data_IF_894633037443
#
_entry.id   IF_894633037443
#
_cell.length_a   1.000
_cell.length_b   1.000
_cell.length_c   1.000
_cell.angle_alpha   90.00
_cell.angle_beta   90.00
_cell.angle_gamma   90.00
#
_symmetry.space_group_name_H-M   'P 1'
#
loop_
_entity.id
_entity.type
_entity.pdbx_description
1 polymer ?
#
# COMPACT_ATOMS: atom_id res chain seq x y z
N UNK A 1 10.80 8.90 -20.34
CA UNK A 1 12.40 9.09 -20.45
C UNK A 1 13.13 8.33 -19.24
N UNK A 2 13.33 8.47 -18.47
CA UNK A 2 14.38 8.32 -17.24
C UNK A 2 14.42 6.94 -16.96
N UNK A 3 12.76 6.33 -17.22
CA UNK A 3 12.89 4.65 -17.13
C UNK A 3 13.57 3.83 -18.07
N UNK A 4 13.44 4.62 -18.81
CA UNK A 4 14.16 3.11 -20.13
C UNK A 4 15.68 3.66 -20.15
N UNK A 5 16.39 5.42 -20.23
CA UNK A 5 17.71 5.10 -19.77
C UNK A 5 18.01 4.38 -18.76
N UNK A 6 17.24 4.27 -17.73
CA UNK A 6 17.76 3.71 -16.46
C UNK A 6 17.61 1.91 -16.72
N UNK A 7 16.90 1.33 -17.43
CA UNK A 7 16.67 0.01 -17.90
C UNK A 7 18.10 -0.28 -19.15
N UNK A 8 18.38 0.88 -19.54
CA UNK A 8 19.87 0.42 -20.85
C UNK A 8 20.81 0.69 -19.95
N UNK A 9 21.41 1.70 -19.08
CA UNK A 9 22.69 1.73 -18.80
C UNK A 9 22.58 1.17 -17.04
N UNK A 10 21.81 0.61 -16.70
CA UNK A 10 22.18 0.14 -14.95
C UNK A 10 21.26 -1.43 -15.26
N UNK A 11 22.12 -2.49 -15.63
CA UNK A 11 21.74 -3.45 -15.27
C UNK A 11 21.10 -4.35 -14.33
N UNK A 12 21.48 -4.14 -13.09
CA UNK A 12 20.96 -4.66 -11.89
C UNK A 12 19.31 -4.09 -12.33
N UNK A 13 19.19 -2.52 -12.15
CA UNK A 13 17.67 -2.12 -12.49
C UNK A 13 16.95 -2.95 -13.49
N UNK A 14 17.90 -3.08 -14.43
CA UNK A 14 17.15 -4.25 -15.65
C UNK A 14 16.45 -5.34 -14.93
N UNK A 15 17.19 -5.89 -14.70
CA UNK A 15 17.22 -7.67 -14.04
C UNK A 15 16.34 -7.62 -13.21
N UNK A 16 15.68 -6.31 -12.22
CA UNK A 16 14.68 -6.29 -11.22
C UNK A 16 13.60 -5.89 -12.16
N UNK A 17 13.81 -4.75 -12.96
CA UNK A 17 12.74 -4.75 -13.56
C UNK A 17 11.69 -5.90 -14.27
N UNK A 18 12.90 -7.24 -14.66
CA UNK A 18 12.83 -8.38 -15.92
C UNK A 18 11.76 -8.98 -14.94
N UNK A 19 12.61 -9.41 -13.51
CA UNK A 19 12.21 -10.29 -12.66
C UNK A 19 10.54 -10.13 -12.42
N UNK A 20 10.03 -9.04 -12.57
CA UNK A 20 8.67 -9.20 -11.86
C UNK A 20 7.50 -9.52 -13.20
N UNK A 21 8.28 -9.83 -14.28
CA UNK A 21 7.30 -10.77 -15.17
C UNK A 21 6.89 -11.91 -14.70
N UNK A 22 7.32 -12.67 -13.54
CA UNK A 22 6.71 -14.03 -13.41
C UNK A 22 5.76 -13.69 -12.43
N UNK A 23 5.64 -12.53 -11.94
CA UNK A 23 4.09 -12.19 -11.38
C UNK A 23 3.02 -11.74 -12.54
N UNK A 24 3.55 -11.10 -13.37
CA UNK A 24 2.08 -10.42 -14.37
C UNK A 24 1.13 -11.81 -15.20
N UNK A 25 -0.23 -11.52 -14.81
CA UNK A 25 -0.97 -12.32 -15.61
C UNK A 25 -1.14 -13.56 -14.51
N UNK A 26 -0.50 -13.73 -13.58
CA UNK A 26 -0.30 -14.84 -12.57
C UNK A 26 -1.67 -15.43 -12.17
N UNK A 27 -2.53 -14.33 -12.02
CA UNK A 27 -4.31 -14.11 -11.55
C UNK A 27 -5.19 -13.96 -12.59
N UNK A 28 -5.04 -14.54 -13.51
CA UNK A 28 -5.74 -13.89 -14.66
C UNK A 28 -7.40 -14.11 -14.26
N UNK A 29 -8.12 -13.53 -14.33
CA UNK A 29 -9.48 -13.36 -14.30
C UNK A 29 -9.90 -13.34 -12.83
N UNK A 30 -9.00 -13.72 -12.00
CA UNK A 30 -9.27 -13.60 -10.05
C UNK A 30 -9.91 -13.00 -9.98
N UNK A 31 -10.64 -12.83 -8.48
CA UNK A 31 -10.87 -11.50 -7.75
C UNK A 31 -9.65 -11.84 -6.71
N UNK A 32 -9.40 -10.41 -6.49
CA UNK A 32 -8.78 -10.00 -4.61
C UNK A 32 -9.33 -9.53 -3.96
N UNK A 33 -8.59 -9.33 -2.31
CA UNK A 33 -8.86 -8.58 -1.37
C UNK A 33 -7.66 -7.81 -1.40
N UNK A 34 -7.90 -6.39 -1.24
CA UNK A 34 -6.61 -5.73 -0.74
C UNK A 34 -7.07 -4.95 0.80
N UNK A 35 -6.20 -5.48 2.03
CA UNK A 35 -6.34 -5.05 2.90
C UNK A 35 -5.91 -3.47 3.74
N UNK A 36 -6.48 -2.74 3.59
CA UNK A 36 -5.44 -1.64 4.02
C UNK A 36 -5.47 -1.66 5.93
N UNK A 37 -5.17 -0.56 6.36
CA UNK A 37 -4.64 -0.26 7.72
C UNK A 37 -5.91 0.28 8.34
N UNK A 38 -6.98 0.56 7.74
CA UNK A 38 -8.12 1.39 8.51
C UNK A 38 -8.69 0.54 9.74
N UNK A 39 -9.33 1.10 11.17
CA UNK A 39 -9.79 0.83 12.34
C UNK A 39 -11.17 -0.31 11.88
N UNK A 40 -11.86 0.09 10.74
CA UNK A 40 -12.55 -0.55 10.43
C UNK A 40 -12.73 -2.03 10.35
N UNK A 41 -11.74 -2.83 10.11
CA UNK A 41 -11.27 -3.87 10.40
C UNK A 41 -11.79 -4.68 11.56
N UNK A 42 -11.89 -4.07 12.61
CA UNK A 42 -11.51 -4.28 14.01
C UNK A 42 -13.36 -5.02 14.05
N UNK A 43 -14.64 -4.90 12.81
CA UNK A 43 -15.65 -4.67 12.92
C UNK A 43 -15.81 -5.97 12.17
N UNK A 44 -15.32 -6.81 11.10
CA UNK A 44 -14.89 -7.43 10.12
C UNK A 44 -14.42 -8.93 10.46
N UNK A 45 -15.47 -9.89 10.07
CA UNK A 45 -14.37 -11.57 10.19
C UNK A 45 -14.15 -11.41 8.57
N UNK A 46 -12.61 -11.38 9.25
CA UNK A 46 -11.56 -11.76 8.28
C UNK A 46 -11.30 -13.14 7.39
N UNK A 47 -11.64 -14.19 8.45
CA UNK A 47 -11.59 -15.82 8.53
C UNK A 47 -12.15 -15.94 6.94
N UNK A 48 -13.51 -15.23 6.72
CA UNK A 48 -13.67 -15.40 5.34
C UNK A 48 -12.85 -15.03 4.20
N UNK A 49 -11.47 -14.75 4.41
CA UNK A 49 -10.36 -14.56 3.17
C UNK A 49 -9.24 -15.75 3.39
N UNK A 50 -9.51 -16.80 3.76
CA UNK A 50 -8.71 -17.96 3.81
C UNK A 50 -7.92 -18.45 2.69
N UNK A 51 -9.38 -18.85 1.84
CA UNK A 51 -8.74 -19.04 0.31
C UNK A 51 -9.29 -18.06 -0.76
N UNK A 52 -8.91 -17.21 -0.52
CA UNK A 52 -8.75 -15.63 -1.33
C UNK A 52 -7.76 -15.31 -1.69
N UNK A 53 -7.14 -14.61 -2.87
CA UNK A 53 -5.62 -13.91 -2.52
C UNK A 53 -5.98 -12.49 -2.52
N UNK A 54 -5.24 -12.29 -1.40
CA UNK A 54 -5.18 -11.37 -0.06
C UNK A 54 -4.03 -10.41 -0.27
N UNK A 55 -3.93 -9.18 -0.28
CA UNK A 55 -2.95 -8.10 -0.59
C UNK A 55 -3.02 -7.67 0.93
N UNK A 56 -2.08 -7.60 1.75
CA UNK A 56 -1.46 -6.57 2.67
C UNK A 56 -1.06 -5.20 2.34
N UNK A 57 -1.03 -4.45 3.25
CA UNK A 57 -0.22 -2.95 2.70
C UNK A 57 0.69 -2.34 4.16
N UNK A 58 1.70 -2.01 3.87
CA UNK A 58 2.86 -1.20 4.95
C UNK A 58 2.60 -1.78 6.73
N UNK A 59 2.40 -1.28 7.20
CA UNK A 59 2.67 -1.79 9.12
C UNK A 59 1.28 -2.56 9.53
N UNK A 60 0.28 -3.65 9.12
CA UNK A 60 -0.56 -4.18 9.00
C UNK A 60 0.09 -5.09 9.92
N UNK A 61 0.87 -5.40 10.22
CA UNK A 61 1.69 -6.94 11.12
C UNK A 61 1.64 -6.39 12.40
N UNK A 62 2.10 -4.80 12.36
CA UNK A 62 1.87 -4.18 14.15
C UNK A 62 0.45 -4.87 14.42
N UNK A 63 -0.78 -4.56 14.39
CA UNK A 63 -1.85 -5.04 14.35
C UNK A 63 -1.74 -6.87 14.71
N UNK A 64 -0.87 -7.51 15.76
CA UNK A 64 -0.85 -8.94 15.93
C UNK A 64 -2.03 -9.59 15.19
N UNK A 65 -3.08 -9.25 15.90
CA UNK A 65 -4.61 -9.68 16.31
C UNK A 65 -5.33 -9.73 14.65
N UNK A 66 -5.49 -8.49 14.20
CA UNK A 66 -5.41 -8.59 12.27
C UNK A 66 -4.81 -9.91 11.53
N UNK A 67 -3.31 -9.21 11.98
CA UNK A 67 -2.24 -9.81 10.67
C UNK A 67 -2.12 -11.48 10.95
N UNK A 68 -2.90 -11.95 11.96
CA UNK A 68 -2.52 -13.37 12.41
C UNK A 68 -4.22 -14.08 11.77
N UNK A 69 -5.23 -13.77 11.44
CA UNK A 69 -5.96 -14.17 10.84
C UNK A 69 -6.11 -13.73 9.17
N UNK A 70 -4.84 -13.31 8.77
CA UNK A 70 -5.06 -13.25 7.43
C UNK A 70 -3.81 -14.28 7.02
N UNK A 71 -4.41 -14.87 5.61
CA UNK A 71 -3.22 -15.62 5.06
C UNK A 71 -2.41 -14.74 3.99
N UNK A 72 -1.82 -13.99 4.08
CA UNK A 72 -1.51 -12.97 2.81
C UNK A 72 -0.59 -13.57 1.64
N UNK A 73 -0.92 -13.80 0.84
CA UNK A 73 -0.26 -13.59 -0.19
C UNK A 73 0.43 -12.68 -0.89
N UNK A 74 0.34 -11.67 -1.02
CA UNK A 74 0.82 -10.65 -1.43
C UNK A 74 1.12 -9.65 0.25
N UNK A 75 2.51 -8.73 -0.08
CA UNK A 75 2.67 -7.90 0.85
C UNK A 75 2.96 -6.53 0.53
N UNK A 76 2.58 -5.33 0.04
CA UNK A 76 2.76 -4.51 -0.70
C UNK A 76 3.56 -3.06 0.62
N UNK A 77 4.96 -2.30 0.08
CA UNK A 77 5.56 -1.24 1.23
C UNK A 77 6.08 -0.57 -0.12
N UNK A 78 5.44 0.70 0.06
CA UNK A 78 5.77 2.24 -0.90
C UNK A 78 6.02 3.47 0.28
N UNK A 79 5.91 3.10 1.79
CA UNK A 79 6.16 4.23 2.48
C UNK A 79 7.68 4.77 2.63
N UNK A 80 8.28 5.38 2.47
CA UNK A 80 9.36 5.95 2.19
C UNK A 80 9.92 6.25 3.86
N UNK A 81 9.02 6.08 4.93
CA UNK A 81 9.15 6.11 6.09
C UNK A 81 10.11 4.37 6.90
N UNK A 82 9.65 4.05 6.11
CA UNK A 82 10.27 2.36 6.27
C UNK A 82 11.64 2.09 5.47
N UNK A 83 11.87 2.95 4.46
CA UNK A 83 13.33 3.12 3.75
C UNK A 83 14.86 3.95 4.04
N UNK A 84 14.11 4.95 5.72
CA UNK A 84 15.11 5.41 5.58
C UNK A 84 16.51 4.76 6.31
N UNK A 85 17.25 4.61 5.60
CA UNK A 85 18.52 3.62 6.58
C UNK A 85 19.39 4.62 7.22
N UNK A 86 19.03 5.67 8.42
CA UNK A 86 19.82 5.53 9.06
C UNK A 86 20.75 4.67 9.85
N UNK A 87 22.14 4.57 9.71
CA UNK A 87 23.03 3.45 9.93
C UNK A 87 23.27 4.18 11.12
N UNK A 88 23.37 5.53 11.40
CA UNK A 88 23.77 6.18 12.50
C UNK A 88 22.97 6.57 13.77
N UNK A 89 21.41 6.21 13.68
CA UNK A 89 20.47 6.07 13.96
C UNK A 89 20.21 4.84 14.87
N UNK A 90 20.17 4.48 16.15
CA UNK A 90 19.47 3.05 16.60
C UNK A 90 18.20 2.63 16.26
N UNK A 91 17.06 3.49 16.27
CA UNK A 91 15.80 3.83 16.29
C UNK A 91 15.29 3.12 14.57
N UNK A 92 16.30 2.59 13.54
CA UNK A 92 16.38 1.84 12.66
C UNK A 92 15.24 0.55 13.17
N UNK A 93 15.47 0.02 14.30
CA UNK A 93 14.79 -0.61 14.82
C UNK A 93 13.24 -1.15 14.81
N UNK A 94 12.38 -0.02 14.19
CA UNK A 94 10.90 -0.08 14.16
C UNK A 94 10.95 -1.18 12.68
N UNK A 95 11.73 -0.70 11.70
CA UNK A 95 11.61 -0.88 10.43
C UNK A 95 11.88 -2.71 10.55
N UNK A 96 13.35 -2.83 11.21
CA UNK A 96 13.69 -4.38 11.39
C UNK A 96 12.81 -5.22 11.83
N UNK A 97 12.36 -4.62 13.06
CA UNK A 97 11.46 -5.55 13.65
C UNK A 97 10.22 -5.78 13.30
N UNK A 98 9.20 -4.47 12.09
CA UNK A 98 8.60 -4.75 11.45
C UNK A 98 8.60 -6.03 10.17
N UNK A 99 9.70 -6.05 9.86
CA UNK A 99 9.74 -7.05 9.20
C UNK A 99 10.12 -8.49 9.14
N UNK A 100 10.74 -8.51 10.60
CA UNK A 100 10.85 -9.66 11.26
C UNK A 100 9.73 -10.31 11.55
N UNK A 101 8.28 -9.38 11.71
CA UNK A 101 6.69 -9.63 11.79
C UNK A 101 6.78 -10.34 10.63
N UNK A 102 6.51 -9.74 9.00
CA UNK A 102 6.23 -10.28 8.25
C UNK A 102 6.59 -11.83 8.19
N UNK A 103 7.96 -11.98 8.50
CA UNK A 103 8.81 -13.53 8.28
C UNK A 103 8.45 -14.93 9.38
N UNK A 104 7.43 -14.33 10.25
CA UNK A 104 7.20 -15.37 11.35
C UNK A 104 6.23 -16.05 10.96
N UNK A 105 5.74 -16.10 10.12
CA UNK A 105 4.32 -16.47 9.30
C UNK A 105 5.15 -17.84 8.90
N UNK A 106 4.44 -19.07 8.61
CA UNK A 106 4.93 -19.99 8.28
C UNK A 106 4.51 -20.26 6.31
N UNK A 107 3.62 -19.08 6.30
CA UNK A 107 2.97 -18.91 4.78
C UNK A 107 3.87 -17.01 4.86
N UNK A 108 5.10 -16.87 4.20
CA UNK A 108 5.56 -15.89 3.91
C UNK A 108 4.49 -15.23 2.80
N UNK A 109 4.31 -14.06 2.65
CA UNK A 109 4.03 -13.28 1.15
C UNK A 109 4.79 -12.64 0.58
N UNK A 110 4.59 -12.89 -0.53
CA UNK A 110 5.31 -12.16 -1.66
C UNK A 110 5.49 -10.37 -1.24
N UNK A 111 6.66 -10.39 -1.01
CA UNK A 111 6.60 -8.44 -0.74
C UNK A 111 7.24 -8.00 -2.09
N UNK A 112 5.91 -6.54 -2.30
CA UNK A 112 6.09 -6.31 -3.52
C UNK A 112 6.81 -4.33 -2.67
N UNK A 113 7.82 -4.09 -3.37
CA UNK A 113 8.36 -3.04 -2.74
C UNK A 113 8.52 -1.36 -3.74
N UNK A 114 8.35 -0.73 -3.60
CA UNK A 114 8.60 0.57 -4.14
C UNK A 114 10.48 -0.12 -4.19
N UNK A 115 10.66 0.60 -5.37
CA UNK A 115 12.19 0.10 -6.16
C UNK A 115 13.56 1.38 -5.17
N UNK A 116 12.33 2.73 -4.65
CA UNK A 116 13.34 2.89 -3.67
C UNK A 116 13.82 2.32 -2.24
N UNK A 117 13.08 1.70 -2.07
CA UNK A 117 13.54 1.14 -0.51
C UNK A 117 14.29 0.13 -0.97
N UNK A 118 14.69 -0.28 -2.03
CA UNK A 118 15.71 -1.54 -2.96
C UNK A 118 17.12 -1.86 -1.34
N UNK A 119 17.57 -1.05 -1.28
CA UNK A 119 18.87 -0.37 -0.61
C UNK A 119 18.48 -0.94 0.93
N UNK A 120 17.55 -0.59 1.49
CA UNK A 120 17.32 -0.92 2.47
C UNK A 120 16.55 -2.19 3.09
N UNK A 121 15.87 -2.71 1.93
CA UNK A 121 15.42 -3.95 2.29
C UNK A 121 16.16 -5.14 1.76
N UNK A 122 17.16 -4.72 0.97
CA UNK A 122 18.64 -5.97 0.99
C UNK A 122 19.50 -6.09 1.35
N UNK A 123 19.41 -4.73 2.88
CA UNK A 123 20.13 -4.25 4.05
C UNK A 123 19.86 -5.30 5.57
N UNK A 124 18.05 -5.80 5.23
CA UNK A 124 17.82 -5.84 6.67
C UNK A 124 17.92 -7.27 6.82
N UNK A 125 18.81 -8.37 5.99
CA UNK A 125 18.34 -9.73 6.07
C UNK A 125 17.63 -10.27 5.81
N UNK A 126 16.98 -10.13 5.18
CA UNK A 126 15.40 -10.80 4.68
C UNK A 126 15.35 -11.41 3.36
N UNK A 127 16.63 -12.30 3.37
CA UNK A 127 16.46 -13.10 2.26
C UNK A 127 15.64 -14.55 2.26
N UNK A 128 15.03 -14.72 3.49
CA UNK A 128 14.02 -15.42 3.40
C UNK A 128 12.99 -14.95 2.26
N UNK A 129 12.86 -13.92 2.60
CA UNK A 129 11.22 -13.53 1.71
C UNK A 129 11.73 -13.14 0.17
N UNK A 130 10.82 -13.56 -0.53
CA UNK A 130 10.59 -12.97 -1.79
C UNK A 130 10.33 -12.21 -2.25
N UNK A 131 10.81 -10.98 -2.92
CA UNK A 131 11.00 -9.86 -2.65
C UNK A 131 10.75 -9.06 -4.36
N UNK A 132 10.08 -8.53 -4.49
CA UNK A 132 9.94 -7.78 -6.01
C UNK A 132 9.62 -6.27 -6.01
N UNK A 133 10.42 -5.54 -6.85
CA UNK A 133 10.24 -4.04 -6.91
C UNK A 133 10.06 -3.47 -7.80
N UNK A 134 9.10 -2.50 -7.60
CA UNK A 134 8.26 -1.87 -8.60
C UNK A 134 8.72 -0.55 -8.67
N UNK A 135 8.61 0.30 -9.61
CA UNK A 135 9.15 1.37 -9.92
C UNK A 135 7.80 2.56 -10.40
N UNK A 136 7.88 3.62 -9.50
CA UNK A 136 6.40 3.79 -9.16
C UNK A 136 6.31 5.59 -9.68
N UNK A 137 6.44 6.20 -11.34
CA UNK A 137 7.23 7.52 -11.50
C UNK A 137 6.58 8.02 -13.01
N UNK A 138 5.67 7.30 -13.48
CA UNK A 138 4.50 7.67 -14.29
C UNK A 138 3.46 8.37 -14.21
N UNK A 139 2.84 9.35 -14.74
CA UNK A 139 2.03 10.19 -14.01
C UNK A 139 0.41 9.33 -14.54
N UNK A 140 -0.43 8.77 -13.70
CA UNK A 140 -1.62 8.26 -13.98
C UNK A 140 -2.48 9.79 -14.37
N UNK A 141 -3.03 9.92 -15.50
CA UNK A 141 -4.03 10.70 -16.05
C UNK A 141 -5.03 10.15 -16.15
N UNK A 142 -6.45 11.18 -16.48
CA UNK A 142 -8.08 10.46 -16.56
C UNK A 142 -8.01 9.53 -18.10
N UNK A 143 -6.87 9.98 -18.89
CA UNK A 143 -6.47 9.31 -20.32
C UNK A 143 -5.30 8.33 -20.38
N UNK A 144 -5.27 8.07 -19.31
CA UNK A 144 -4.22 6.87 -19.49
C UNK A 144 -4.56 5.49 -20.32
N UNK A 145 -3.31 5.69 -21.36
CA UNK A 145 -3.55 4.27 -22.06
C UNK A 145 -2.25 3.59 -22.12
N UNK A 146 -1.30 3.74 -21.39
CA UNK A 146 -0.54 2.70 -21.01
C UNK A 146 -1.28 1.27 -20.00
N UNK A 147 -0.75 0.04 -20.42
CA UNK A 147 -1.11 -1.61 -19.64
C UNK A 147 -0.39 -0.91 -18.19
N UNK A 148 -0.55 -1.13 -17.18
CA UNK A 148 0.17 -1.47 -16.35
C UNK A 148 0.93 -2.35 -15.80
N UNK A 149 2.35 -2.55 -16.04
CA UNK A 149 2.77 -3.35 -15.84
C UNK A 149 3.43 -3.36 -14.16
N UNK A 150 4.05 -4.92 -13.55
CA UNK A 150 5.33 -4.62 -12.73
C UNK A 150 6.37 -4.38 -12.94
N UNK A 151 6.86 -4.92 -14.40
CA UNK A 151 8.15 -4.70 -15.02
C UNK A 151 8.20 -3.06 -15.90
N UNK A 152 7.35 -2.27 -15.56
CA UNK A 152 7.49 -1.22 -16.64
C UNK A 152 7.52 0.04 -15.59
N UNK A 153 7.55 0.98 -15.98
CA UNK A 153 6.79 2.09 -14.90
C UNK A 153 5.72 2.26 -15.05
N UNK A 154 5.21 1.78 -13.82
CA UNK A 154 4.11 2.40 -13.18
C UNK A 154 3.86 3.66 -12.97
N UNK A 155 2.43 3.72 -12.53
CA UNK A 155 1.83 5.30 -12.21
C UNK A 155 2.43 5.21 -10.89
N UNK A 156 2.51 6.68 -9.89
CA UNK A 156 2.81 7.01 -9.13
C UNK A 156 1.93 6.85 -8.06
N UNK A 157 2.31 6.55 -6.66
CA UNK A 157 1.35 6.55 -5.82
C UNK A 157 1.49 7.78 -4.74
N UNK A 158 0.21 8.21 -4.20
CA UNK A 158 0.27 9.01 -3.16
C UNK A 158 -0.27 7.87 -1.98
N UNK A 159 -0.58 6.43 -2.21
CA UNK A 159 -0.99 5.95 -1.19
C UNK A 159 -1.19 4.41 -1.37
N UNK A 160 -0.75 3.89 -0.48
CA UNK A 160 0.24 2.21 -0.78
C UNK A 160 -1.42 1.52 -1.37
N UNK A 161 -2.44 1.83 -1.34
CA UNK A 161 -3.56 1.52 -1.91
C UNK A 161 -3.32 1.39 -3.42
N UNK A 162 -3.19 2.37 -4.16
CA UNK A 162 -2.82 2.42 -5.12
C UNK A 162 -1.92 1.89 -5.97
N UNK A 163 -0.36 1.59 -5.38
CA UNK A 163 0.28 0.39 -5.91
C UNK A 163 -0.35 -0.80 -5.41
N UNK A 164 -1.13 -0.88 -4.33
CA UNK A 164 -1.47 -2.60 -4.04
C UNK A 164 -2.58 -2.63 -5.23
N UNK A 165 -3.29 -1.80 -6.04
CA UNK A 165 -4.39 -2.03 -6.98
C UNK A 165 -3.67 -2.16 -8.41
N UNK A 166 -2.55 -1.56 -8.65
CA UNK A 166 -1.57 -1.20 -9.51
C UNK A 166 -1.18 -2.84 -9.95
N UNK A 167 -1.04 -3.57 -8.45
CA UNK A 167 -0.20 -4.58 -8.60
C UNK A 167 -1.22 -5.65 -9.15
N UNK A 168 -2.13 -5.39 -8.24
CA UNK A 168 -3.43 -6.59 -8.70
C UNK A 168 -3.85 -6.53 -10.00
N UNK A 169 -4.17 -5.29 -10.49
CA UNK A 169 -3.89 -5.11 -12.36
C UNK A 169 -3.41 -5.99 -13.20
N UNK A 170 -1.91 -5.35 -12.74
CA UNK A 170 -1.02 -6.24 -13.41
C UNK A 170 -0.65 -7.67 -13.45
N UNK A 171 -0.89 -8.39 -12.34
CA UNK A 171 -1.20 -9.82 -12.27
C UNK A 171 -2.17 -9.91 -12.73
N UNK A 172 -3.64 -9.46 -13.58
CA UNK A 172 -4.78 -10.13 -14.15
C UNK A 172 -5.90 -10.04 -13.78
N UNK A 173 -5.81 -9.31 -12.10
CA UNK A 173 -7.05 -9.58 -11.16
C UNK A 173 -8.08 -8.96 -12.41
N UNK A 174 -9.32 -9.49 -11.99
CA UNK A 174 -10.54 -8.76 -12.82
C UNK A 174 -11.36 -8.22 -11.76
N UNK A 175 -11.63 -8.55 -10.59
CA UNK A 175 -12.21 -8.01 -9.49
C UNK A 175 -11.47 -7.86 -7.97
N UNK A 176 -11.58 -6.60 -7.41
CA UNK A 176 -10.80 -6.01 -6.27
C UNK A 176 -11.89 -5.27 -5.84
N UNK A 177 -11.96 -5.88 -4.55
CA UNK A 177 -12.66 -5.51 -2.82
C UNK A 177 -11.19 -4.96 -2.17
N UNK A 178 -11.81 -3.77 -1.86
CA UNK A 178 -11.50 -2.90 -0.80
C UNK A 178 -11.87 -2.87 0.98
N UNK A 179 -10.75 -3.41 1.45
CA UNK A 179 -11.46 -3.65 2.94
C UNK A 179 -10.31 -2.55 4.01
N UNK A 180 -10.37 -2.32 5.19
CA UNK A 180 -10.25 -1.09 5.73
C UNK A 180 -9.21 -0.53 5.22
N UNK A 181 -9.76 -0.01 3.98
CA UNK A 181 -9.32 1.41 3.28
C UNK A 181 -10.56 2.82 3.58
N UNK A 182 -10.21 2.80 4.79
CA UNK A 182 -11.32 3.93 5.60
C UNK A 182 -10.91 5.65 5.02
N UNK A 183 -10.38 5.90 4.76
CA UNK A 183 -9.59 7.50 4.59
C UNK A 183 -10.39 8.18 5.44
N UNK A 184 -10.70 8.16 6.68
CA UNK A 184 -11.17 8.96 7.65
C UNK A 184 -10.25 9.52 8.54
N UNK A 185 -8.60 9.73 7.67
CA UNK A 185 -7.88 10.63 8.72
C UNK A 185 -7.62 11.94 8.32
N UNK A 186 -8.49 12.26 7.03
CA UNK A 186 -8.73 13.41 6.73
C UNK A 186 -9.64 14.28 7.41
N UNK A 187 -10.45 13.39 8.30
CA UNK A 187 -11.47 14.17 9.25
C UNK A 187 -10.99 14.30 10.55
N UNK A 188 -9.91 13.75 10.71
CA UNK A 188 -9.31 13.83 11.98
C UNK A 188 -8.08 14.70 12.39
N UNK A 189 -7.06 14.66 11.42
CA UNK A 189 -5.81 15.29 11.70
C UNK A 189 -5.80 16.94 11.55
N UNK A 190 -7.01 17.39 11.59
CA UNK A 190 -7.28 19.22 11.28
C UNK A 190 -7.42 20.11 12.96
N UNK A 191 -7.13 19.21 13.91
CA UNK A 191 -6.97 19.79 15.48
C UNK A 191 -5.73 20.32 15.58
N UNK A 192 -5.29 21.72 15.74
CA UNK A 192 -3.72 22.17 16.27
C UNK A 192 -3.64 22.40 17.48
N UNK A 193 -2.97 21.99 18.00
CA UNK A 193 -2.19 22.39 19.77
C UNK A 193 -2.33 23.73 20.15
N UNK A 194 -2.03 24.12 21.31
CA UNK A 194 -1.86 25.64 21.60
C UNK A 194 -1.13 26.43 20.55
N UNK A 195 0.11 25.63 20.58
CA UNK A 195 0.96 26.04 19.89
C UNK A 195 1.41 26.23 18.19
N UNK A 196 0.03 25.82 17.79
CA UNK A 196 -0.64 25.91 16.46
C UNK A 196 0.05 24.39 15.51
N UNK A 197 0.72 23.83 15.92
CA UNK A 197 1.14 22.41 15.50
C UNK A 197 0.04 21.24 15.37
N UNK A 198 0.17 20.43 14.18
CA UNK A 198 -1.39 19.61 13.89
C UNK A 198 -0.97 18.54 15.02
N UNK A 199 -2.07 18.21 15.78
CA UNK A 199 -1.98 17.24 16.67
C UNK A 199 -2.62 15.89 15.62
N UNK A 200 -1.78 14.81 15.71
CA UNK A 200 -2.56 13.34 15.05
C UNK A 200 -3.42 12.63 16.09
N UNK A 201 -4.56 12.41 15.75
CA UNK A 201 -5.46 11.74 16.34
C UNK A 201 -5.33 10.28 16.65
N UNK A 202 -5.72 10.18 17.52
CA UNK A 202 -5.17 8.62 17.83
C UNK A 202 -6.34 7.64 17.40
N UNK A 203 -6.04 6.92 17.03
CA UNK A 203 -6.93 5.75 16.44
C UNK A 203 -7.61 5.79 15.06
N UNK A 204 -6.53 6.14 13.79
CA UNK A 204 -6.58 6.47 12.83
C UNK A 204 -6.36 5.13 11.94
N UNK A 205 -5.74 4.18 12.98
CA UNK A 205 -5.44 2.93 12.07
C UNK A 205 -5.92 1.53 12.68
N UNK A 206 -6.22 0.45 12.45
CA UNK A 206 -6.36 -0.80 13.23
C UNK A 206 -5.51 -1.11 14.24
N UNK A 207 -4.24 -0.37 14.60
CA UNK A 207 -2.88 -0.47 15.64
C UNK A 207 -2.92 1.03 16.37
N UNK A 208 -2.59 0.43 17.30
CA UNK A 208 -2.10 2.29 17.81
C UNK A 208 -0.50 2.39 17.89
N UNK A 209 -0.38 3.47 17.46
CA UNK A 209 1.06 3.76 16.87
C UNK A 209 1.81 3.89 18.67
N UNK A 210 3.23 3.65 17.89
CA UNK A 210 4.48 3.30 18.74
C UNK A 210 4.28 4.80 19.56
N UNK A 211 5.43 5.18 20.51
CA UNK A 211 5.74 6.23 20.90
C UNK A 211 6.80 6.82 19.74
N UNK A 212 7.76 5.99 19.22
CA UNK A 212 8.45 6.30 17.94
C UNK A 212 7.87 6.87 17.20
N UNK A 213 7.08 6.10 16.29
CA UNK A 213 5.80 6.37 15.28
C UNK A 213 5.11 7.74 15.26
N UNK A 214 4.91 7.91 16.32
CA UNK A 214 3.86 9.01 16.88
C UNK A 214 5.08 10.20 16.64
N UNK A 215 6.39 10.23 17.46
CA UNK A 215 7.17 11.12 17.01
C UNK A 215 7.89 11.62 16.02
N UNK A 216 7.88 10.51 14.83
CA UNK A 216 8.00 10.47 13.68
C UNK A 216 7.10 11.11 12.62
N UNK A 217 5.86 10.70 12.99
CA UNK A 217 4.91 11.06 11.98
C UNK A 217 4.48 12.65 12.96
N UNK A 218 4.71 13.28 13.57
CA UNK A 218 4.61 14.89 14.43
C UNK A 218 5.65 15.09 13.62
N UNK A 219 6.99 14.46 13.34
CA UNK A 219 7.90 15.74 12.67
C UNK A 219 7.60 15.52 11.38
N UNK A 220 7.03 14.43 10.88
CA UNK A 220 6.88 14.83 9.61
C UNK A 220 5.82 15.91 9.11
N UNK A 221 4.58 15.76 9.95
CA UNK A 221 3.25 16.30 10.00
C UNK A 221 4.06 18.05 10.28
N UNK A 222 4.57 18.47 10.80
CA UNK A 222 4.89 20.18 11.63
C UNK A 222 5.77 20.67 10.73
N UNK A 223 6.04 19.97 9.07
CA UNK A 223 7.09 20.51 8.34
C UNK A 223 5.52 20.94 7.15
N UNK A 224 4.81 20.25 7.04
CA UNK A 224 3.49 20.67 6.46
C UNK A 224 2.18 21.45 7.13
N UNK A 225 2.34 22.41 6.77
CA UNK A 225 0.88 23.29 6.95
C UNK A 225 -0.35 22.65 6.15
N UNK A 226 -1.56 23.23 6.96
CA UNK A 226 -2.96 22.33 6.54
C UNK A 226 -3.60 22.94 4.86
N UNK A 227 -3.28 23.60 4.21
CA UNK A 227 -2.85 23.51 2.95
C UNK A 227 -2.45 22.51 1.88
N UNK A 228 -1.31 22.09 2.14
CA UNK A 228 -0.43 21.29 2.03
C UNK A 228 -0.66 19.68 2.16
N UNK A 229 -1.60 19.47 3.66
CA UNK A 229 -2.23 18.30 4.03
C UNK A 229 -3.58 17.81 2.88
N UNK A 230 -3.98 19.39 2.96
CA UNK A 230 -5.46 19.09 2.32
C UNK A 230 -4.88 18.55 0.18
N UNK A 231 -3.98 19.20 0.30
CA UNK A 231 -3.67 19.38 -1.44
C UNK A 231 -2.98 17.69 -1.50
N UNK A 232 -2.85 16.99 -0.79
CA UNK A 232 -2.18 15.45 -0.47
C UNK A 232 -3.12 14.46 -0.44
N UNK A 233 -4.67 14.90 0.13
CA UNK A 233 -4.99 14.34 0.30
C UNK A 233 -6.01 14.52 -1.17
N UNK A 234 -6.01 15.45 -1.27
CA UNK A 234 -7.00 16.02 -2.97
C UNK A 234 -6.22 15.10 -3.76
N UNK A 235 -4.75 15.33 -4.30
CA UNK A 235 -4.39 14.20 -5.11
C UNK A 235 -5.01 12.59 -5.15
N UNK A 236 -4.58 12.45 -3.68
CA UNK A 236 -5.01 11.33 -3.32
C UNK A 236 -6.43 10.47 -3.91
N UNK A 237 -7.46 11.50 -3.74
CA UNK A 237 -8.60 11.05 -4.40
C UNK A 237 -8.98 11.05 -5.99
N UNK A 238 -7.91 12.27 -6.24
CA UNK A 238 -7.77 12.26 -7.69
C UNK A 238 -7.48 11.19 -8.31
N UNK A 239 -5.71 10.49 -7.71
CA UNK A 239 -5.44 9.47 -8.42
C UNK A 239 -6.31 8.49 -8.16
N UNK A 240 -7.28 8.02 -6.93
CA UNK A 240 -8.24 7.02 -6.90
C UNK A 240 -9.33 7.16 -8.17
N UNK A 241 -9.91 8.39 -8.33
CA UNK A 241 -10.85 8.84 -9.35
C UNK A 241 -10.04 8.62 -10.93
N UNK A 242 -8.67 8.81 -11.02
CA UNK A 242 -7.99 8.02 -12.63
C UNK A 242 -7.88 6.21 -12.23
N UNK A 243 -7.53 5.70 -11.63
CA UNK A 243 -7.51 4.45 -11.36
C UNK A 243 -9.32 3.96 -11.75
N UNK A 244 -9.96 4.23 -10.81
CA UNK A 244 -11.38 4.08 -11.12
C UNK A 244 -11.48 4.21 -12.74
N UNK A 245 -11.53 5.35 -13.31
CA UNK A 245 -11.73 5.54 -15.11
C UNK A 245 -10.68 4.30 -15.53
N UNK A 246 -9.63 4.31 -15.57
CA UNK A 246 -8.48 3.06 -15.81
C UNK A 246 -9.06 1.62 -15.77
N UNK A 247 -9.95 1.73 -14.66
CA UNK A 247 -10.35 0.35 -14.56
C UNK A 247 -11.63 0.18 -15.36
N UNK A 248 -12.60 1.08 -15.15
CA UNK A 248 -13.49 0.73 -16.14
C UNK A 248 -13.14 0.66 -17.76
N UNK A 249 -12.12 1.43 -18.11
CA UNK A 249 -12.36 1.63 -19.36
C UNK A 249 -11.41 -0.23 -19.85
N UNK A 250 -10.63 -0.63 -18.83
CA UNK A 250 -10.19 -2.00 -19.06
C UNK A 250 -10.57 -3.67 -18.33
N UNK A 251 -12.24 -3.28 -18.40
CA UNK A 251 -13.04 -3.96 -17.91
C UNK A 251 -12.64 -5.04 -16.62
N UNK A 252 -12.54 -3.82 -15.44
CA UNK A 252 -11.82 -4.53 -14.15
C UNK A 252 -12.64 -3.78 -13.37
N UNK A 253 -13.18 -4.55 -11.90
CA UNK A 253 -13.95 -4.00 -11.09
C UNK A 253 -13.37 -3.31 -9.89
N UNK A 254 -13.64 -2.60 -9.55
CA UNK A 254 -13.26 -2.11 -8.12
C UNK A 254 -14.11 -1.82 -7.00
N UNK A 255 -14.64 -2.34 -6.25
CA UNK A 255 -15.79 -2.21 -5.11
C UNK A 255 -14.82 -1.95 -3.95
N UNK A 256 -15.35 -0.51 -3.00
CA UNK A 256 -15.14 -0.61 -1.67
C UNK A 256 -16.00 -1.53 -0.71
N UNK A 257 -15.14 -2.13 -0.29
CA UNK A 257 -16.47 -3.60 0.98
C UNK A 257 -16.11 -2.73 2.20
N UNK A 258 -15.34 -1.53 2.49
CA UNK A 258 -14.63 -1.28 3.76
C UNK A 258 -16.61 -0.80 5.03
N UNK A 259 -15.91 -1.13 5.90
CA UNK A 259 -17.16 -0.86 6.96
C UNK A 259 -17.28 0.87 7.07
N UNK A 260 -18.06 1.04 6.57
CA UNK A 260 -18.12 3.25 6.65
C UNK A 260 -17.15 3.95 5.98
N UNK A 261 -16.00 4.27 6.36
CA UNK A 261 -15.20 5.64 5.73
C UNK A 261 -15.42 6.29 4.84
N UNK A 262 -14.52 7.24 4.18
CA UNK A 262 -14.22 8.43 3.91
C UNK A 262 -14.08 8.04 2.35
N UNK A 263 -13.56 6.89 1.60
CA UNK A 263 -13.67 6.51 0.16
C UNK A 263 -15.09 6.46 -0.08
N UNK A 264 -15.27 7.40 -0.80
CA UNK A 264 -16.42 7.14 -2.33
C UNK A 264 -16.41 7.23 -3.44
N UNK A 265 -14.45 6.97 -3.92
CA UNK A 265 -14.48 6.77 -5.05
C UNK A 265 -15.08 5.47 -6.38
N UNK A 266 -14.78 4.69 -5.35
CA UNK A 266 -15.39 3.15 -5.16
C UNK A 266 -16.71 2.86 -5.23
N UNK A 267 -17.55 2.14 -6.29
CA UNK A 267 -18.75 1.58 -5.67
C UNK A 267 -19.01 0.77 -4.47
N UNK A 268 -19.58 0.83 -3.49
CA UNK A 268 -19.23 0.32 -2.22
C UNK A 268 -20.45 -1.44 -2.29
N UNK A 269 -19.94 -2.29 -1.56
CA UNK A 269 -20.80 -3.17 -1.58
C UNK A 269 -20.75 -3.96 -0.38
N UNK A 270 -21.44 -4.66 0.49
CA UNK A 270 -21.79 -5.58 1.97
C UNK A 270 -20.38 -6.29 1.61
N UNK A 271 -19.55 -6.73 2.83
CA UNK A 271 -18.88 -7.37 2.90
C UNK A 271 -19.04 -8.87 2.81
N UNK A 272 -19.91 -8.86 3.77
CA UNK A 272 -20.66 -10.46 3.99
C UNK A 272 -21.16 -11.06 2.75
N UNK A 273 -21.79 -9.96 2.31
CA UNK A 273 -22.43 -10.37 0.81
C UNK A 273 -21.40 -11.45 -0.40
N UNK A 274 -20.15 -11.16 0.04
CA UNK A 274 -18.94 -11.60 -0.91
C UNK A 274 -18.91 -13.17 -0.73
N UNK A 275 -19.08 -13.42 0.21
CA UNK A 275 -19.34 -14.91 0.68
C UNK A 275 -20.60 -16.04 0.50
N UNK A 276 -21.68 -15.36 0.72
CA UNK A 276 -22.85 -15.99 0.25
C UNK A 276 -23.24 -16.58 -1.18
#
# INVERSE_FOLDING_TARGET
MIFLLKKITDSKFRITMNSNKKLENNHKGKRCFIVGNGPSLKKMDLSHLTNEIVFTVNSIMTNKEIYDQLNSDYHVIIDHGFFKLDLKQKDDRITSDLYKKINYKSKKPICIVDYAGKLAFDSYGLDDLNKYYIYLHSNLTANYQRKIKLSSNMPSSQNVIHAAIFSAISMGIKKIYLIGCDMTSIFLNFESDIDGNITIAENNHAYNYTETEKKRLLKDFNIMDNEEVLHDYAKTFTTFKNIRKYCEKNNIEVYNATIGGGLDVFRRIKYESLFN
#
